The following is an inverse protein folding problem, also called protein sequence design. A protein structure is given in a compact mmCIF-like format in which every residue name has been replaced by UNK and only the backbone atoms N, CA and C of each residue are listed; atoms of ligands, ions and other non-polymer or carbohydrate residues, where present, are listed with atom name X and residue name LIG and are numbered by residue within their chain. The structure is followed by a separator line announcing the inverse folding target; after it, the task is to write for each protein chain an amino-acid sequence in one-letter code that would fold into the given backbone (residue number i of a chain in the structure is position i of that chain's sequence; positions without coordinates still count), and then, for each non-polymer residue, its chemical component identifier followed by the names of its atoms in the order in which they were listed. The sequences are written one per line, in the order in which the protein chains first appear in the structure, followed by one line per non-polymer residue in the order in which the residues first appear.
data_IF_205704083418
#
_entry.id   IF_205704083418
#
_cell.length_a   1.000
_cell.length_b   1.000
_cell.length_c   1.000
_cell.angle_alpha   90.00
_cell.angle_beta   90.00
_cell.angle_gamma   90.00
#
_symmetry.space_group_name_H-M   'P 1'
#
loop_
_entity.id
_entity.type
_entity.pdbx_description
1 polymer ?
#
# COMPACT_ATOMS: atom_id res chain seq x y z
N UNK A 1 21.58 -7.85 -13.40
CA UNK A 1 20.31 -6.87 -12.24
C UNK A 1 20.02 -5.75 -12.94
N UNK A 2 19.12 -5.36 -13.94
CA UNK A 2 18.94 -3.91 -14.39
C UNK A 2 18.41 -2.61 -13.34
N UNK A 3 19.44 -1.92 -13.39
CA UNK A 3 18.94 -0.43 -12.41
C UNK A 3 17.43 -0.14 -12.70
N UNK A 4 16.82 -0.15 -12.04
CA UNK A 4 15.46 0.67 -11.83
C UNK A 4 15.22 1.43 -10.99
N UNK A 5 15.45 2.40 -10.67
CA UNK A 5 15.33 3.35 -9.72
C UNK A 5 14.55 5.01 -10.15
N UNK A 6 13.45 4.79 -10.71
CA UNK A 6 12.68 5.89 -11.02
C UNK A 6 12.43 6.50 -8.97
N UNK A 7 13.01 6.25 -8.33
CA UNK A 7 12.82 6.76 -7.06
C UNK A 7 13.20 8.24 -7.10
N UNK A 8 12.72 9.06 -6.10
CA UNK A 8 12.80 10.54 -6.39
C UNK A 8 11.59 11.58 -6.58
N UNK A 9 10.18 11.30 -6.39
CA UNK A 9 9.26 12.15 -6.45
C UNK A 9 8.98 12.32 -4.58
N UNK A 10 7.68 13.59 -4.81
CA UNK A 10 7.68 14.18 -3.47
C UNK A 10 5.78 13.58 -3.34
N UNK A 11 5.41 12.77 -3.09
CA UNK A 11 3.98 12.34 -2.88
C UNK A 11 3.51 13.03 -1.44
N UNK A 12 2.33 13.25 -1.51
CA UNK A 12 1.13 13.52 -0.47
C UNK A 12 -0.27 13.26 -0.59
N UNK A 13 -0.73 12.89 0.65
CA UNK A 13 -2.02 12.72 0.88
C UNK A 13 -3.12 12.96 1.68
N UNK A 14 -4.13 13.17 1.79
CA UNK A 14 -4.77 13.69 2.13
C UNK A 14 -5.92 12.58 2.34
N UNK A 15 -5.83 11.82 3.89
CA UNK A 15 -6.68 11.26 4.52
C UNK A 15 -7.59 11.84 5.63
N UNK A 16 -8.74 11.77 5.90
CA UNK A 16 -9.08 12.77 7.23
C UNK A 16 -10.56 11.35 7.46
N UNK A 17 -9.43 10.06 7.32
CA UNK A 17 -10.44 9.21 8.17
C UNK A 17 -8.93 7.80 8.91
N UNK A 18 -7.66 8.75 9.17
CA UNK A 18 -6.84 7.89 9.10
C UNK A 18 -7.00 7.66 10.40
N UNK A 19 -6.73 6.31 10.89
CA UNK A 19 -7.32 5.71 12.34
C UNK A 19 -5.73 5.17 12.71
N UNK A 20 -5.15 5.21 13.70
CA UNK A 20 -3.53 5.41 14.17
C UNK A 20 -2.78 5.39 12.87
N UNK A 21 -2.29 4.72 12.06
CA UNK A 21 -1.97 4.94 10.97
C UNK A 21 -2.32 4.69 10.00
N UNK A 22 -1.78 5.09 8.76
CA UNK A 22 -1.91 5.17 7.21
C UNK A 22 -1.72 3.82 6.43
N UNK A 23 -2.77 2.99 6.22
CA UNK A 23 -3.00 2.05 5.37
C UNK A 23 -2.02 2.42 3.53
N UNK A 24 -2.20 3.80 3.55
CA UNK A 24 -1.38 3.75 2.52
C UNK A 24 0.47 3.88 2.46
N UNK A 25 0.46 4.68 3.78
CA UNK A 25 2.19 4.02 4.79
C UNK A 25 2.76 2.82 4.91
N UNK A 26 1.88 1.93 5.14
CA UNK A 26 2.15 0.69 4.82
C UNK A 26 2.14 -0.27 3.65
N UNK A 27 1.27 0.19 3.07
CA UNK A 27 1.09 0.00 1.24
C UNK A 27 2.75 0.06 0.95
N UNK A 28 3.10 1.40 0.95
CA UNK A 28 4.88 2.18 0.30
C UNK A 28 5.83 0.97 1.74
N UNK A 29 5.57 0.96 2.47
CA UNK A 29 6.44 0.19 3.38
C UNK A 29 6.67 -0.91 2.47
N UNK A 30 5.76 -2.19 2.65
CA UNK A 30 5.69 -3.50 2.13
C UNK A 30 6.31 -3.06 0.88
N UNK A 31 6.00 -2.40 -0.11
CA UNK A 31 6.82 -2.15 -1.40
C UNK A 31 8.17 -1.96 -1.55
N UNK A 32 8.73 -1.12 -0.70
CA UNK A 32 10.08 -0.93 -0.25
C UNK A 32 10.63 -2.04 0.06
N UNK A 33 10.16 -2.48 1.40
CA UNK A 33 10.91 -4.01 1.84
C UNK A 33 11.15 -4.65 0.97
N UNK A 34 9.97 -5.06 -0.06
CA UNK A 34 10.24 -5.63 -1.12
C UNK A 34 10.94 -6.11 -2.37
N UNK A 35 11.23 -4.58 -2.62
CA UNK A 35 12.59 -4.29 -3.21
C UNK A 35 14.04 -3.81 -2.63
N UNK A 36 14.03 -4.24 -0.85
CA UNK A 36 15.42 -3.59 -0.09
C UNK A 36 15.97 -2.41 -0.38
N UNK A 37 14.91 -2.05 -0.38
CA UNK A 37 15.23 0.05 -0.33
C UNK A 37 15.33 0.13 1.33
N UNK A 38 16.08 1.28 1.52
CA UNK A 38 16.54 1.96 2.57
C UNK A 38 15.58 3.04 3.22
N UNK A 39 14.46 2.78 3.88
CA UNK A 39 13.74 3.16 4.40
C UNK A 39 13.42 4.40 5.92
N UNK A 40 13.31 5.46 5.92
CA UNK A 40 12.78 6.05 7.19
C UNK A 40 11.16 6.10 7.37
N UNK A 41 10.46 5.57 8.13
CA UNK A 41 9.14 6.10 8.74
C UNK A 41 9.21 6.74 9.77
N UNK A 42 8.20 7.34 9.47
CA UNK A 42 8.20 8.50 10.70
C UNK A 42 6.96 9.13 11.16
N UNK A 43 6.58 7.72 12.18
CA UNK A 43 5.21 8.01 13.02
C UNK A 43 4.87 9.26 13.79
N UNK A 44 4.46 10.56 13.27
CA UNK A 44 3.44 11.17 13.97
C UNK A 44 2.62 11.42 14.96
N UNK A 45 2.20 10.05 14.94
CA UNK A 45 0.99 9.88 15.97
C UNK A 45 1.21 10.15 17.74
N UNK A 46 0.62 10.05 18.35
CA UNK A 46 0.75 10.55 19.81
C UNK A 46 0.69 8.64 20.28
N UNK A 47 -0.01 8.05 19.41
CA UNK A 47 0.10 6.59 20.10
C UNK A 47 0.97 5.74 19.69
N UNK A 48 1.40 4.65 20.25
CA UNK A 48 2.33 3.76 19.97
C UNK A 48 0.84 2.61 19.13
N UNK A 49 1.53 2.25 17.74
CA UNK A 49 0.95 1.75 17.22
C UNK A 49 1.34 0.11 17.17
N UNK A 50 -0.06 -1.06 17.18
CA UNK A 50 0.43 -2.56 17.49
C UNK A 50 1.55 -2.22 15.77
N UNK A 51 0.99 -1.95 14.61
CA UNK A 51 2.35 -2.12 13.97
C UNK A 51 3.40 -2.01 13.61
N UNK A 52 3.92 -0.89 14.39
CA UNK A 52 5.17 -0.75 14.82
C UNK A 52 5.89 -2.00 15.48
N UNK A 53 5.33 -1.81 16.73
CA UNK A 53 5.96 -3.28 17.18
C UNK A 53 6.08 -4.47 16.36
N UNK A 54 5.08 -4.67 15.17
CA UNK A 54 4.55 -5.94 14.29
C UNK A 54 6.14 -6.01 13.63
N UNK A 55 6.24 -4.72 13.33
CA UNK A 55 7.40 -4.32 11.88
C UNK A 55 8.80 -4.70 12.63
N UNK A 56 8.88 -4.30 13.58
CA UNK A 56 10.08 -4.10 14.60
C UNK A 56 10.81 -5.78 14.78
N UNK A 57 9.40 -6.06 15.25
CA UNK A 57 9.70 -7.62 15.61
C UNK A 57 10.24 -8.74 14.21
N UNK A 58 9.09 -8.34 13.16
CA UNK A 58 8.97 -8.76 11.88
C UNK A 58 10.88 -8.67 11.53
N UNK A 59 10.82 -7.92 11.93
CA UNK A 59 12.60 -7.40 10.83
C UNK A 59 13.27 -7.83 11.83
N UNK A 60 13.38 -8.01 13.31
CA UNK A 60 14.14 -8.88 14.25
C UNK A 60 14.42 -10.22 13.44
N UNK A 61 13.33 -10.94 12.91
CA UNK A 61 12.90 -12.80 12.62
C UNK A 61 14.07 -12.96 11.34
N UNK A 62 14.97 -13.54 11.22
CA UNK A 62 15.86 -14.21 11.11
C UNK A 62 15.02 -14.79 9.95
N UNK A 63 14.08 -15.58 9.72
CA UNK A 63 13.56 -15.95 9.18
C UNK A 63 12.16 -15.40 7.47
N UNK A 64 12.35 -14.35 8.36
CA UNK A 64 11.85 -13.16 7.17
C UNK A 64 13.14 -12.25 6.73
N UNK A 65 13.64 -12.00 7.52
CA UNK A 65 14.88 -10.64 6.59
C UNK A 65 15.73 -11.73 5.96
N UNK A 66 15.93 -13.52 5.93
CA UNK A 66 16.62 -13.97 4.70
C UNK A 66 16.03 -13.81 3.86
N UNK A 67 15.23 -13.52 3.13
CA UNK A 67 14.30 -13.32 1.84
C UNK A 67 14.83 -12.01 1.41
N UNK A 68 15.27 -10.96 1.65
CA UNK A 68 15.82 -9.96 1.35
C UNK A 68 17.30 -9.61 1.23
N UNK A 69 17.53 -9.21 0.08
CA UNK A 69 19.38 -9.06 0.13
C UNK A 69 19.85 -7.94 1.57
N UNK A 70 18.44 -6.72 1.48
CA UNK A 70 18.59 -6.08 3.08
C UNK A 70 17.27 -5.21 3.55
N UNK A 71 17.41 -5.27 4.82
CA UNK A 71 16.29 -4.91 5.22
C UNK A 71 16.68 -3.75 6.25
N UNK A 72 16.60 -2.48 5.64
CA UNK A 72 16.98 -0.78 6.00
C UNK A 72 15.62 -0.36 6.32
N UNK A 73 15.37 -0.31 7.65
CA UNK A 73 14.00 0.16 7.89
C UNK A 73 14.47 1.07 9.46
N UNK A 74 14.48 2.23 9.53
CA UNK A 74 14.58 3.37 10.69
C UNK A 74 13.38 3.85 10.71
N UNK A 75 13.00 3.09 12.22
CA UNK A 75 11.43 3.51 12.45
C UNK A 75 11.77 5.06 13.73
N UNK A 76 11.36 6.29 13.12
CA UNK A 76 11.33 7.59 14.17
C UNK A 76 9.70 7.41 14.61
N UNK A 77 9.76 7.94 16.09
CA UNK A 77 8.60 8.10 16.78
C UNK A 77 8.51 9.37 17.31
N UNK A 78 7.97 10.65 16.95
CA UNK A 78 7.68 11.81 17.47
C UNK A 78 6.87 12.38 18.74
N UNK A 79 6.14 11.33 19.69
CA UNK A 79 6.09 11.05 20.83
C UNK A 79 6.88 11.49 21.95
N UNK A 80 6.05 12.76 23.03
CA UNK A 80 7.04 13.29 23.84
C UNK A 80 7.77 12.74 24.48
N UNK A 81 7.27 10.96 25.24
CA UNK A 81 7.81 10.50 26.05
C UNK A 81 8.71 9.20 25.79
N UNK A 82 8.66 9.14 24.49
CA UNK A 82 9.39 6.79 24.50
C UNK A 82 10.62 6.79 24.79
N UNK A 83 11.09 6.04 25.83
CA UNK A 83 12.19 5.64 25.69
C UNK A 83 12.64 4.78 24.65
N UNK A 84 14.42 4.71 24.31
CA UNK A 84 15.00 4.24 23.04
C UNK A 84 15.25 2.49 23.53
N UNK A 85 14.25 1.62 23.00
CA UNK A 85 15.15 0.40 22.89
C UNK A 85 15.91 0.32 21.75
N UNK A 86 17.43 -0.34 22.15
CA UNK A 86 18.11 -0.82 20.79
C UNK A 86 18.49 -2.06 20.90
N UNK A 87 17.99 -3.04 20.01
CA UNK A 87 18.11 -4.23 19.95
C UNK A 87 19.18 -4.19 18.48
N UNK A 88 20.04 -4.61 18.60
CA UNK A 88 21.75 -4.59 17.45
C UNK A 88 21.47 -6.20 17.79
N UNK A 89 21.19 -6.67 15.95
CA UNK A 89 21.10 -8.24 15.87
C UNK A 89 21.71 -7.90 14.48
N UNK A 90 23.12 -8.20 14.15
CA UNK A 90 23.70 -8.21 12.53
C UNK A 90 22.74 -7.97 11.48
N UNK A 91 22.82 -6.92 10.91
CA UNK A 91 22.12 -6.56 9.57
C UNK A 91 20.74 -6.16 10.09
N UNK A 92 20.19 -5.75 10.80
CA UNK A 92 19.01 -5.16 11.67
C UNK A 92 18.85 -3.93 12.44
N UNK A 93 19.31 -2.13 12.36
CA UNK A 93 19.14 -1.55 12.64
C UNK A 93 17.47 -1.05 13.12
N UNK A 94 17.25 -0.75 14.61
CA UNK A 94 16.11 -0.30 14.84
C UNK A 94 16.39 0.55 16.03
N UNK A 95 15.91 2.22 15.93
CA UNK A 95 16.80 3.05 16.73
C UNK A 95 15.39 4.02 16.72
N UNK A 96 13.92 4.04 17.75
CA UNK A 96 13.42 5.14 18.27
C UNK A 96 13.98 6.48 18.53
N UNK A 97 13.67 7.00 17.65
CA UNK A 97 14.63 8.57 17.54
C UNK A 97 13.82 9.87 17.85
N UNK A 98 14.48 10.74 18.46
CA UNK A 98 13.12 11.91 18.91
C UNK A 98 13.47 12.83 17.30
N UNK A 99 12.31 13.96 17.56
CA UNK A 99 12.52 15.19 16.43
C UNK A 99 13.68 15.87 15.92
N UNK A 100 14.34 15.84 16.78
CA UNK A 100 15.45 16.75 17.09
C UNK A 100 16.18 15.92 16.39
N UNK A 101 16.76 14.36 16.66
CA UNK A 101 17.99 13.26 15.93
C UNK A 101 17.30 12.99 14.57
N UNK A 102 16.20 12.53 14.51
CA UNK A 102 15.84 12.33 12.99
C UNK A 102 15.85 13.60 12.41
N UNK A 103 15.97 14.67 12.72
CA UNK A 103 16.33 16.29 11.59
C UNK A 103 18.02 16.09 11.60
N UNK A 104 18.45 15.64 12.80
CA UNK A 104 20.29 15.87 12.46
C UNK A 104 20.60 14.78 11.99
N UNK A 105 20.05 13.57 11.67
CA UNK A 105 20.32 12.18 10.89
C UNK A 105 19.82 12.29 9.43
N UNK A 106 18.83 13.09 9.51
CA UNK A 106 18.16 13.08 7.70
C UNK A 106 19.50 13.64 6.53
N UNK A 107 20.06 14.20 7.15
CA UNK A 107 20.97 14.64 6.13
C UNK A 107 22.45 14.04 6.04
N UNK A 108 22.38 12.75 6.84
CA UNK A 108 23.55 11.90 6.77
C UNK A 108 23.73 10.57 6.78
N UNK A 109 22.29 10.18 6.80
CA UNK A 109 21.70 8.92 6.05
C UNK A 109 20.92 9.53 4.67
N UNK A 110 21.62 8.07 3.87
CA UNK A 110 20.69 8.20 2.62
C UNK A 110 19.52 7.12 2.16
N UNK A 111 18.84 7.69 2.49
CA UNK A 111 17.02 7.28 2.37
C UNK A 111 16.79 7.15 0.89
N UNK A 112 16.76 5.74 0.65
CA UNK A 112 15.55 5.72 -0.49
C UNK A 112 13.70 6.21 -0.45
N UNK A 113 13.39 5.50 0.68
CA UNK A 113 12.03 6.47 0.78
C UNK A 113 12.26 6.86 2.43
N UNK A 114 11.22 7.91 2.32
CA UNK A 114 11.23 8.62 3.23
C UNK A 114 9.57 9.06 3.94
N UNK A 115 8.91 8.43 4.87
CA UNK A 115 7.88 8.41 4.44
C UNK A 115 7.03 9.36 5.98
N UNK A 116 6.72 9.86 5.90
CA UNK A 116 5.86 10.91 6.90
C UNK A 116 4.30 11.00 7.44
N UNK A 117 4.01 10.15 8.41
CA UNK A 117 2.94 9.51 8.33
C UNK A 117 1.73 9.95 9.95
N UNK A 118 0.40 10.22 9.55
CA UNK A 118 0.23 11.34 10.53
C UNK A 118 0.44 12.72 10.72
N UNK A 119 1.08 13.37 9.63
CA UNK A 119 1.85 14.39 9.68
C UNK A 119 1.22 15.49 9.77
N UNK A 120 1.31 16.91 10.76
CA UNK A 120 0.98 17.80 11.04
C UNK A 120 1.80 19.09 11.36
N UNK A 121 1.82 20.21 10.98
CA UNK A 121 2.65 21.64 11.52
C UNK A 121 2.93 21.31 12.87
N UNK A 122 1.97 21.22 13.58
CA UNK A 122 1.96 21.38 15.30
C UNK A 122 3.38 20.26 15.50
N UNK A 123 3.30 19.21 14.86
CA UNK A 123 4.15 18.12 14.95
C UNK A 123 5.71 18.03 13.90
N UNK A 124 5.38 18.43 12.48
CA UNK A 124 6.60 18.68 11.73
C UNK A 124 6.68 20.28 11.29
N UNK A 125 7.73 20.72 11.34
CA UNK A 125 8.01 22.20 11.63
C UNK A 125 7.73 21.65 9.72
N UNK A 126 7.20 23.24 9.52
CA UNK A 126 6.62 23.58 8.11
C UNK A 126 8.01 23.95 7.47
N UNK A 127 8.58 24.60 7.99
CA UNK A 127 10.06 25.05 7.45
C UNK A 127 10.88 23.85 7.38
N UNK A 128 11.13 23.06 7.65
CA UNK A 128 11.93 22.31 7.85
C UNK A 128 11.68 20.76 6.84
N UNK A 129 10.27 20.58 6.47
CA UNK A 129 9.26 19.85 5.88
C UNK A 129 9.81 20.20 4.15
N UNK A 130 9.36 21.76 3.95
CA UNK A 130 9.68 22.74 2.90
C UNK A 130 11.27 22.03 2.22
N UNK A 131 12.41 22.65 3.18
CA UNK A 131 13.07 22.75 3.05
C UNK A 131 14.03 20.99 2.84
N UNK A 132 13.37 20.27 3.50
CA UNK A 132 13.51 18.46 2.90
C UNK A 132 13.30 18.38 1.85
N UNK A 133 12.11 18.60 1.41
CA UNK A 133 11.48 18.43 0.22
C UNK A 133 12.42 18.96 -1.32
N UNK A 134 12.67 19.98 -0.82
CA UNK A 134 13.88 20.98 -1.82
C UNK A 134 15.15 20.69 -2.03
N UNK A 135 15.93 19.71 -0.80
CA UNK A 135 17.24 19.59 -0.76
C UNK A 135 17.62 18.08 -0.39
N UNK A 136 16.52 17.25 -0.72
CA UNK A 136 16.47 15.88 -0.60
C UNK A 136 17.33 15.54 -2.23
N UNK A 137 17.54 14.42 -1.95
CA UNK A 137 18.69 13.14 -2.82
C UNK A 137 17.18 13.31 -4.30
N UNK A 138 18.03 13.40 -5.10
CA UNK A 138 17.21 12.76 -6.94
C UNK A 138 16.50 11.75 -6.99
N UNK A 139 17.24 11.01 -5.69
CA UNK A 139 16.72 9.46 -5.78
C UNK A 139 15.77 9.17 -4.26
N UNK A 140 15.80 10.38 -3.87
CA UNK A 140 14.56 9.76 -2.56
C UNK A 140 13.38 9.96 -2.63
N UNK A 141 12.62 9.37 -2.82
CA UNK A 141 10.59 9.13 -2.74
C UNK A 141 10.45 9.72 -1.17
N UNK A 142 10.25 11.01 -1.55
CA UNK A 142 9.00 11.16 0.52
C UNK A 142 7.48 11.11 -0.04
N UNK A 143 7.20 10.26 0.98
CA UNK A 143 5.46 10.09 0.95
C UNK A 143 5.03 11.38 2.33
N UNK A 144 4.01 12.08 2.17
CA UNK A 144 3.47 12.97 3.69
C UNK A 144 2.61 12.30 3.40
N UNK A 145 1.94 11.92 5.00
CA UNK A 145 0.47 11.69 4.90
C UNK A 145 -0.35 12.64 6.08
N UNK A 146 -1.55 12.96 5.59
CA UNK A 146 -1.77 14.46 6.57
C UNK A 146 -3.37 14.04 6.65
N UNK A 147 -4.01 14.72 7.72
CA UNK A 147 -5.03 14.22 8.00
C UNK A 147 -6.07 15.81 8.54
N UNK A 148 -5.25 16.66 8.63
CA UNK A 148 -5.51 18.18 8.34
C UNK A 148 -5.62 18.75 7.30
N UNK A 149 -6.53 19.44 6.95
CA UNK A 149 -6.94 19.99 5.16
C UNK A 149 -6.06 20.98 5.08
N UNK A 150 -6.17 22.16 6.01
CA UNK A 150 -5.41 23.25 6.60
C UNK A 150 -3.70 22.62 5.64
N UNK A 151 -3.41 22.17 6.86
CA UNK A 151 -1.99 21.59 6.82
C UNK A 151 -1.34 21.27 5.10
N UNK A 152 -2.15 20.41 4.76
CA UNK A 152 -2.27 19.67 3.47
C UNK A 152 -2.04 20.46 2.38
N UNK A 153 -3.17 22.00 1.87
CA UNK A 153 -3.21 23.23 1.47
C UNK A 153 -1.99 23.59 1.15
N UNK A 154 -1.27 24.01 2.74
CA UNK A 154 -0.33 24.75 2.40
C UNK A 154 0.72 24.52 1.81
N UNK A 155 1.02 22.98 2.13
CA UNK A 155 2.02 22.51 1.14
C UNK A 155 2.13 21.59 -0.23
N UNK A 156 1.04 21.35 -0.24
CA UNK A 156 0.59 20.39 -2.12
C UNK A 156 1.79 21.06 -2.92
N UNK A 157 1.79 22.30 -3.09
CA UNK A 157 2.34 22.90 -4.13
C UNK A 157 4.03 22.63 -4.47
N UNK A 158 4.40 22.19 -3.24
CA UNK A 158 5.86 21.59 -3.03
C UNK A 158 6.05 19.95 -3.58
N UNK A 159 4.33 19.71 -3.86
CA UNK A 159 4.94 17.67 -4.28
C UNK A 159 4.54 17.68 -5.80
N UNK A 160 5.26 16.61 -6.25
CA UNK A 160 4.85 16.31 -7.59
C UNK A 160 3.42 15.50 -7.67
N UNK A 161 2.88 14.69 -6.74
CA UNK A 161 1.57 14.06 -6.91
C UNK A 161 1.10 14.77 -5.67
N UNK A 162 -0.28 14.86 -6.04
CA UNK A 162 -1.16 15.42 -4.77
C UNK A 162 -2.29 14.32 -4.99
N UNK A 163 -2.63 13.61 -4.17
CA UNK A 163 -3.83 12.43 -3.95
C UNK A 163 -4.92 12.71 -2.79
N UNK A 164 -6.17 12.69 -2.54
CA UNK A 164 -6.38 13.09 -1.56
C UNK A 164 -8.30 12.05 -1.71
N UNK A 165 -8.13 11.12 -0.46
CA UNK A 165 -9.16 10.08 -0.12
C UNK A 165 -10.72 10.76 0.22
N UNK A 166 -11.43 10.26 -0.67
CA UNK A 166 -13.06 10.52 -0.18
C UNK A 166 -13.55 9.37 -0.02
N UNK A 167 -14.51 9.23 0.99
CA UNK A 167 -14.72 7.90 1.22
C UNK A 167 -16.61 8.28 1.47
N UNK A 168 -17.36 7.76 0.10
CA UNK A 168 -18.83 7.58 0.11
C UNK A 168 -19.24 6.05 1.18
N UNK A 169 -19.97 6.44 2.10
CA UNK A 169 -21.15 5.28 2.36
C UNK A 169 -22.23 5.04 1.47
N UNK A 170 -22.16 3.98 1.49
CA UNK A 170 -24.08 3.54 0.69
C UNK A 170 -25.00 2.85 2.03
N UNK A 171 -25.81 3.60 2.39
CA UNK A 171 -26.72 3.32 3.43
C UNK A 171 -27.65 2.38 2.29
N UNK A 172 -27.78 0.94 2.24
CA UNK A 172 -28.63 0.22 2.03
C UNK A 172 -28.99 -0.47 3.22
N UNK A 173 -30.67 -0.03 3.78
CA UNK A 173 -31.34 -1.07 4.45
C UNK A 173 -30.96 -2.19 4.85
N UNK A 174 -30.62 -2.18 6.38
CA UNK A 174 -29.97 -3.01 7.07
C UNK A 174 -30.56 -4.61 6.96
N UNK A 175 -30.50 -5.92 5.88
CA UNK A 175 -30.74 -6.97 6.32
C UNK A 175 -29.81 -7.74 5.76
N UNK A 176 -29.24 -7.48 5.31
CA UNK A 176 -28.06 -8.82 4.69
C UNK A 176 -26.65 -7.62 4.08
N UNK A 177 -25.90 -7.20 5.27
CA UNK A 177 -24.85 -6.21 4.55
C UNK A 177 -24.00 -6.51 3.87
N UNK A 178 -23.35 -6.90 2.45
CA UNK A 178 -22.48 -7.26 1.91
C UNK A 178 -21.78 -5.98 2.50
N UNK A 179 -20.42 -6.50 3.11
CA UNK A 179 -19.20 -5.76 3.58
C UNK A 179 -18.23 -5.19 2.27
N UNK A 180 -18.57 -4.73 1.34
CA UNK A 180 -17.44 -4.41 0.08
C UNK A 180 -17.03 -3.54 -0.13
N UNK A 181 -15.50 -2.82 0.51
CA UNK A 181 -15.07 -1.63 0.02
C UNK A 181 -14.17 -1.77 -0.98
N UNK A 182 -14.84 -0.87 -1.71
CA UNK A 182 -14.22 -0.32 -3.32
C UNK A 182 -13.55 0.62 -3.53
N UNK A 183 -11.97 0.42 -3.84
CA UNK A 183 -11.11 1.50 -3.62
C UNK A 183 -11.35 1.80 -5.02
N UNK A 184 -11.02 3.34 -5.62
CA UNK A 184 -11.39 3.35 -7.22
C UNK A 184 -10.25 4.78 -7.28
N UNK A 185 -10.80 5.26 -8.17
CA UNK A 185 -10.29 6.45 -8.94
C UNK A 185 -9.04 6.29 -9.23
N UNK A 186 -8.23 7.59 -10.11
CA UNK A 186 -7.01 7.65 -10.89
C UNK A 186 -5.96 8.04 -10.20
N UNK A 187 -5.84 8.30 -8.58
CA UNK A 187 -5.08 8.85 -7.68
C UNK A 187 -4.11 7.06 -7.65
N UNK A 188 -2.85 7.37 -7.11
CA UNK A 188 -1.92 6.78 -6.82
C UNK A 188 -1.92 5.83 -5.59
N UNK A 189 -2.05 4.84 -5.19
CA UNK A 189 -2.26 4.79 -3.90
C UNK A 189 -3.35 3.38 -3.49
N UNK A 190 -4.50 3.14 -4.54
CA UNK A 190 -5.57 1.76 -4.35
C UNK A 190 -5.43 0.66 -3.54
N UNK A 191 -4.03 0.18 -3.96
CA UNK A 191 -3.18 -0.85 -4.11
C UNK A 191 -2.82 -0.73 -2.92
N UNK A 192 -2.07 0.06 -2.42
CA UNK A 192 -1.17 0.45 -1.17
C UNK A 192 -2.30 0.44 0.26
N UNK A 193 -3.46 0.98 0.17
CA UNK A 193 -4.54 1.12 1.08
C UNK A 193 -4.85 -0.61 1.17
N UNK A 194 -5.08 -1.25 0.06
CA UNK A 194 -5.49 -2.53 0.23
C UNK A 194 -4.20 -3.67 1.08
N UNK A 195 -3.36 -3.10 0.76
CA UNK A 195 -2.22 -3.91 1.29
C UNK A 195 -2.12 -3.65 2.71
N UNK A 196 -1.97 -2.40 3.05
CA UNK A 196 -2.19 -1.75 4.44
C UNK A 196 -3.33 -2.18 5.30
N UNK A 197 -4.16 -1.95 4.65
CA UNK A 197 -5.62 -3.06 5.59
C UNK A 197 -5.04 -4.54 6.07
N UNK A 198 -4.90 -5.29 4.49
CA UNK A 198 -4.68 -6.31 4.49
C UNK A 198 -3.97 -6.82 5.69
N UNK A 199 -2.91 -5.86 5.83
CA UNK A 199 -1.11 -6.54 6.89
C UNK A 199 -1.72 -5.77 8.58
N UNK A 200 -2.86 -4.84 8.34
CA UNK A 200 -3.75 -4.47 9.45
C UNK A 200 -4.85 -5.55 10.00
N UNK A 201 -5.22 -5.95 9.16
CA UNK A 201 -6.20 -7.20 9.51
C UNK A 201 -5.05 -8.44 9.91
N UNK A 202 -4.20 -9.09 8.63
CA UNK A 202 -3.73 -9.88 9.54
C UNK A 202 -3.09 -9.68 11.21
N UNK A 203 -2.42 -8.19 11.51
CA UNK A 203 -1.63 -8.52 12.88
C UNK A 203 -2.95 -8.48 13.79
N UNK A 204 -3.84 -8.20 13.56
CA UNK A 204 -5.28 -7.92 14.54
C UNK A 204 -5.72 -9.94 14.47
N UNK A 205 -4.46 -10.58 13.79
CA UNK A 205 -5.47 -12.17 13.93
C UNK A 205 -6.36 -12.39 13.04
N UNK A 206 -6.92 -11.92 11.59
CA UNK A 206 -7.52 -12.96 10.86
C UNK A 206 -6.62 -12.97 10.12
N UNK A 207 -6.81 -14.42 9.56
CA UNK A 207 -7.12 -14.95 8.24
C UNK A 207 -7.00 -13.55 6.94
N UNK A 208 -6.62 -13.78 6.27
CA UNK A 208 -6.56 -12.76 5.04
C UNK A 208 -6.38 -13.18 3.77
N UNK A 209 -6.93 -13.36 2.49
CA UNK A 209 -6.64 -13.67 1.29
C UNK A 209 -6.31 -12.36 -0.14
N UNK A 210 -5.50 -12.36 -0.63
CA UNK A 210 -5.14 -11.50 -1.90
C UNK A 210 -4.94 -12.22 -3.01
N UNK A 211 -5.75 -11.68 -3.88
CA UNK A 211 -6.20 -12.46 -5.22
C UNK A 211 -5.77 -10.75 -6.35
N UNK A 212 -4.34 -11.27 -7.10
CA UNK A 212 -4.09 -10.08 -7.55
C UNK A 212 -4.66 -10.51 -9.19
N UNK A 213 -5.66 -9.47 -9.53
CA UNK A 213 -5.89 -9.71 -11.23
C UNK A 213 -4.68 -9.01 -11.97
N UNK A 214 -4.80 -9.61 -13.51
CA UNK A 214 -4.14 -8.66 -13.97
C UNK A 214 -2.93 -8.52 -13.87
N UNK A 215 -1.97 -9.11 -13.02
CA UNK A 215 -0.85 -9.25 -12.62
C UNK A 215 0.09 -10.59 -12.58
N UNK A 216 1.38 -10.60 -13.22
CA UNK A 216 2.40 -11.89 -12.93
C UNK A 216 2.82 -11.60 -11.70
N UNK A 217 3.19 -13.36 -11.50
CA UNK A 217 3.87 -13.32 -9.94
C UNK A 217 5.09 -12.84 -10.11
N UNK A 218 5.83 -12.68 -9.27
CA UNK A 218 7.11 -12.47 -8.77
C UNK A 218 7.42 -11.10 -9.48
N UNK A 219 7.14 -10.32 -9.97
CA UNK A 219 7.31 -9.03 -10.72
C UNK A 219 7.48 -7.99 -9.91
N UNK A 220 6.10 -8.25 -9.01
CA UNK A 220 6.36 -6.44 -7.70
C UNK A 220 6.50 -6.80 -6.45
N UNK A 221 7.65 -5.34 -6.24
CA UNK A 221 7.99 -5.48 -4.72
C UNK A 221 7.50 -6.27 -3.43
N UNK A 222 5.58 -5.81 -3.36
CA UNK A 222 4.94 -6.48 -2.51
C UNK A 222 4.94 -7.87 -2.39
N UNK A 223 4.70 -8.67 -3.50
CA UNK A 223 4.53 -9.68 -3.57
C UNK A 223 6.08 -10.60 -2.88
N UNK A 224 7.34 -9.75 -3.29
CA UNK A 224 8.43 -10.31 -2.35
C UNK A 224 8.11 -10.21 -1.20
N UNK A 225 7.70 -9.30 -0.45
CA UNK A 225 6.93 -9.04 1.12
C UNK A 225 6.18 -10.46 1.16
N UNK A 226 5.29 -10.35 0.47
CA UNK A 226 3.79 -11.31 0.74
C UNK A 226 4.46 -12.41 0.99
N UNK A 227 5.24 -12.96 -0.16
CA UNK A 227 6.17 -14.20 -0.24
C UNK A 227 6.53 -14.60 1.36
N UNK A 228 7.60 -13.58 1.54
CA UNK A 228 8.32 -13.61 2.80
C UNK A 228 7.80 -13.81 4.08
N UNK A 229 6.57 -12.83 4.15
CA UNK A 229 5.44 -12.92 4.79
C UNK A 229 4.68 -13.98 5.20
N UNK A 230 4.23 -15.23 4.31
CA UNK A 230 3.83 -15.76 4.03
C UNK A 230 4.34 -17.39 4.83
N UNK A 231 5.91 -16.76 4.40
CA UNK A 231 7.03 -18.61 4.82
C UNK A 231 7.44 -18.26 6.19
N UNK A 232 7.04 -17.25 6.57
CA UNK A 232 7.62 -16.57 8.16
C UNK A 232 6.38 -16.60 9.10
N UNK A 233 4.59 -16.46 8.49
CA UNK A 233 3.66 -17.04 9.30
C UNK A 233 3.43 -18.14 9.50
N UNK A 234 3.75 -19.09 7.95
CA UNK A 234 3.64 -20.74 8.32
C UNK A 234 4.90 -21.29 9.55
N UNK A 235 6.27 -20.79 9.42
CA UNK A 235 7.55 -20.96 10.17
C UNK A 235 7.60 -20.62 11.61
N UNK A 236 6.28 -20.26 12.17
CA UNK A 236 5.88 -19.38 13.74
C UNK A 236 4.84 -19.71 14.26
N UNK A 237 3.97 -20.91 13.56
CA UNK A 237 2.87 -21.07 14.02
C UNK A 237 1.51 -19.94 14.11
N UNK A 238 2.00 -19.25 13.71
CA UNK A 238 0.91 -17.30 13.73
C UNK A 238 -0.48 -17.88 13.33
N UNK A 239 -1.45 -17.75 14.40
CA UNK A 239 -2.93 -17.55 14.53
C UNK A 239 -3.54 -16.81 12.72
N UNK A 240 -3.71 -17.41 11.75
CA UNK A 240 -4.09 -16.63 10.65
C UNK A 240 -3.41 -16.91 9.73
N UNK A 241 -4.39 -17.47 8.78
CA UNK A 241 -3.56 -17.80 7.23
C UNK A 241 -3.44 -16.29 6.57
N UNK A 242 -2.49 -16.35 5.80
CA UNK A 242 -1.88 -15.24 4.90
C UNK A 242 -1.67 -15.86 3.34
N UNK A 243 -2.57 -16.26 2.40
CA UNK A 243 -2.40 -16.58 1.27
C UNK A 243 -2.47 -15.53 -0.10
N UNK A 244 -1.96 -15.77 -0.66
CA UNK A 244 -1.92 -14.70 -2.11
C UNK A 244 -1.92 -15.56 -3.12
N UNK A 245 -2.34 -15.28 -4.44
CA UNK A 245 -2.61 -15.60 -5.94
C UNK A 245 -2.81 -14.43 -6.61
N UNK A 246 -1.30 -14.71 -7.54
CA UNK A 246 -1.81 -13.80 -9.08
C UNK A 246 -2.02 -14.23 -10.07
N UNK A 247 -2.75 -13.94 -10.87
CA UNK A 247 -3.36 -14.61 -11.81
C UNK A 247 -3.41 -13.53 -13.45
N UNK A 248 -2.45 -13.57 -13.78
CA UNK A 248 -1.84 -12.40 -15.01
C UNK A 248 -0.65 -12.86 -15.48
N UNK A 249 -0.35 -12.43 -16.41
CA UNK A 249 0.57 -12.98 -17.31
C UNK A 249 1.79 -12.11 -17.34
N UNK A 250 2.99 -11.76 -17.59
CA UNK A 250 3.68 -10.63 -18.23
C UNK A 250 3.70 -10.62 -19.47
N UNK A 251 3.17 -8.89 -18.97
CA UNK A 251 2.85 -7.63 -20.12
C UNK A 251 3.92 -7.17 -20.33
N UNK A 252 5.43 -7.38 -19.70
CA UNK A 252 6.30 -6.47 -20.36
C UNK A 252 7.61 -7.44 -20.94
N UNK A 253 7.54 -6.21 -22.07
CA UNK A 253 8.68 -7.18 -22.97
C UNK A 253 9.92 -6.09 -22.64
N UNK A 254 10.96 -6.11 -21.35
CA UNK A 254 11.88 -4.94 -21.52
C UNK A 254 11.11 -3.85 -20.64
N UNK A 255 11.10 -2.88 -21.37
CA UNK A 255 10.69 -1.51 -21.00
C UNK A 255 9.24 -1.31 -21.57
N UNK A 256 8.94 -1.90 -22.23
CA UNK A 256 7.38 -2.11 -23.05
C UNK A 256 6.55 -2.65 -22.29
N UNK A 257 5.40 -1.72 -22.22
CA UNK A 257 3.84 -3.17 -21.79
C UNK A 257 2.82 -3.15 -23.08
N UNK A 258 2.48 -4.54 -23.41
CA UNK A 258 1.63 -4.80 -23.95
C UNK A 258 0.46 -4.52 -23.27
N UNK A 259 -0.60 -3.62 -24.25
CA UNK A 259 -1.90 -3.09 -23.80
C UNK A 259 -2.58 -4.30 -24.66
N UNK A 260 -2.69 -4.89 -25.53
CA UNK A 260 -3.53 -5.69 -26.37
C UNK A 260 -3.91 -7.12 -25.36
N UNK A 261 -4.85 -7.62 -24.89
CA UNK A 261 -5.15 -8.67 -24.57
C UNK A 261 -5.59 -9.99 -25.43
N UNK A 262 -4.50 -11.06 -24.96
CA UNK A 262 -5.30 -12.19 -25.59
C UNK A 262 -6.44 -13.06 -24.92
N UNK A 263 -6.32 -14.60 -25.43
CA UNK A 263 -6.82 -15.46 -24.92
C UNK A 263 -6.49 -16.11 -23.89
N UNK A 264 -4.86 -16.26 -23.51
CA UNK A 264 -4.26 -16.61 -22.11
C UNK A 264 -4.78 -15.71 -20.95
N UNK A 265 -4.30 -14.19 -21.35
CA UNK A 265 -5.07 -13.23 -20.20
C UNK A 265 -6.16 -13.64 -19.94
N UNK A 266 -7.09 -13.46 -20.87
CA UNK A 266 -8.84 -13.75 -20.08
C UNK A 266 -8.79 -15.13 -19.47
N UNK A 267 -8.11 -16.03 -19.88
CA UNK A 267 -7.94 -17.36 -18.74
C UNK A 267 -7.57 -16.82 -17.81
N UNK A 268 -6.38 -16.79 -17.39
CA UNK A 268 -6.12 -16.51 -16.02
C UNK A 268 -6.66 -15.36 -15.28
N UNK A 269 -7.17 -14.10 -15.93
CA UNK A 269 -8.68 -13.52 -15.30
C UNK A 269 -9.75 -14.49 -14.82
N UNK A 270 -10.61 -15.27 -15.70
CA UNK A 270 -10.89 -16.12 -15.33
C UNK A 270 -10.92 -16.74 -14.30
N UNK A 271 -9.60 -17.26 -13.76
CA UNK A 271 -9.38 -18.74 -13.22
C UNK A 271 -8.80 -17.66 -11.83
N UNK A 272 -8.82 -16.01 -11.93
CA UNK A 272 -8.70 -15.13 -10.97
C UNK A 272 -10.48 -15.00 -10.20
N UNK A 273 -11.20 -15.10 -11.25
CA UNK A 273 -12.90 -14.53 -10.65
C UNK A 273 -13.08 -15.94 -10.04
N UNK A 274 -12.65 -17.68 -10.54
CA UNK A 274 -13.08 -18.52 -10.03
C UNK A 274 -12.51 -18.49 -8.18
N UNK A 275 -11.21 -18.59 -8.20
CA UNK A 275 -10.13 -18.42 -6.99
C UNK A 275 -11.50 -17.08 -6.20
N UNK A 276 -11.44 -16.06 -6.25
CA UNK A 276 -12.47 -15.20 -5.79
C UNK A 276 -13.52 -15.90 -5.49
N UNK A 277 -14.31 -16.40 -6.27
CA UNK A 277 -15.44 -17.08 -5.92
C UNK A 277 -15.81 -18.52 -4.46
N UNK A 278 -14.41 -19.13 -4.94
CA UNK A 278 -14.69 -20.38 -3.68
C UNK A 278 -13.80 -19.56 -2.71
N UNK A 279 -13.37 -18.32 -2.69
CA UNK A 279 -13.02 -17.67 -1.24
C UNK A 279 -13.63 -16.96 -0.50
N UNK A 280 -14.76 -16.35 -1.25
CA UNK A 280 -15.61 -16.13 -0.59
C UNK A 280 -16.91 -17.13 -0.22
N UNK A 281 -16.68 -18.09 -0.42
CA UNK A 281 -17.19 -19.19 0.60
C UNK A 281 -16.81 -19.36 2.01
N UNK A 282 -15.93 -18.73 2.25
CA UNK A 282 -14.77 -19.03 3.45
C UNK A 282 -15.02 -17.58 3.89
N UNK A 283 -14.99 -17.66 5.70
CA UNK A 283 -15.41 -16.36 6.75
C UNK A 283 -13.49 -16.05 6.42
N UNK A 284 -13.05 -15.81 5.52
CA UNK A 284 -11.86 -15.03 5.55
C UNK A 284 -11.77 -13.89 4.87
N UNK A 285 -11.86 -12.53 5.35
CA UNK A 285 -11.11 -11.47 4.15
C UNK A 285 -10.71 -11.60 2.91
N UNK A 286 -11.17 -11.04 1.73
CA UNK A 286 -10.66 -11.03 0.71
C UNK A 286 -10.10 -9.79 0.08
N UNK A 287 -9.27 -9.64 -0.36
CA UNK A 287 -9.07 -8.30 -1.10
C UNK A 287 -8.65 -8.71 -2.78
N UNK A 288 -9.82 -8.45 -3.58
CA UNK A 288 -9.34 -8.38 -5.33
C UNK A 288 -8.75 -7.21 -5.63
N UNK A 289 -6.95 -7.53 -5.63
CA UNK A 289 -6.45 -6.09 -6.56
C UNK A 289 -6.81 -6.15 -8.00
N UNK A 290 -7.34 -4.95 -8.29
CA UNK A 290 -7.14 -4.51 -9.92
C UNK A 290 -8.50 -5.36 -10.55
N UNK A 291 -9.20 -6.01 -9.79
CA UNK A 291 -10.62 -6.39 -9.84
C UNK A 291 -11.71 -5.23 -11.24
N UNK A 292 -11.61 -4.41 -10.84
CA UNK A 292 -12.09 -3.09 -11.50
C UNK A 292 -11.35 -2.93 -13.22
N UNK A 293 -10.20 -3.01 -12.84
CA UNK A 293 -9.48 -2.62 -14.08
C UNK A 293 -9.36 -3.83 -14.95
N UNK A 294 -9.56 -4.94 -14.37
CA UNK A 294 -10.15 -6.54 -15.29
C UNK A 294 -10.93 -6.09 -16.12
N UNK A 295 -11.83 -5.68 -15.57
CA UNK A 295 -13.59 -5.29 -16.20
C UNK A 295 -13.36 -4.11 -16.73
N UNK A 296 -12.57 -3.34 -16.51
CA UNK A 296 -12.43 -2.02 -17.88
C UNK A 296 -11.40 -2.16 -19.29
N UNK A 297 -10.63 -3.44 -18.31
CA UNK A 297 -9.94 -4.10 -20.08
C UNK A 297 -10.14 -5.11 -20.44
N UNK A 298 -11.78 -5.61 -20.22
CA UNK A 298 -12.30 -6.48 -20.97
C UNK A 298 -11.86 -7.82 -20.64
N UNK A 299 -10.93 -7.83 -19.77
CA UNK A 299 -10.38 -10.11 -19.23
C UNK A 299 -11.81 -10.14 -18.91
N UNK A 300 -12.91 -9.73 -18.04
CA UNK A 300 -14.20 -9.97 -17.39
C UNK A 300 -14.56 -9.34 -17.47
N UNK A 301 -16.21 -9.97 -17.72
CA UNK A 301 -17.22 -9.05 -18.15
C UNK A 301 -18.19 -8.47 -16.87
N UNK A 302 -18.72 -7.35 -16.78
CA UNK A 302 -18.88 -6.91 -15.53
C UNK A 302 -20.04 -7.92 -14.99
N UNK A 303 -21.13 -8.55 -15.69
CA UNK A 303 -21.91 -9.47 -15.32
C UNK A 303 -21.25 -11.07 -15.00
N UNK A 304 -20.83 -11.27 -15.20
CA UNK A 304 -19.70 -12.40 -14.92
C UNK A 304 -19.30 -12.14 -12.92
N UNK A 305 -18.83 -10.87 -13.00
CA UNK A 305 -18.14 -10.42 -12.10
C UNK A 305 -19.61 -9.95 -10.83
N UNK A 306 -20.17 -9.76 -11.14
CA UNK A 306 -21.92 -9.44 -10.17
C UNK A 306 -22.25 -10.95 -9.87
N UNK A 307 -22.02 -11.43 -10.27
CA UNK A 307 -22.51 -12.81 -10.20
C UNK A 307 -21.92 -13.71 -8.98
N UNK A 308 -20.08 -13.01 -9.05
CA UNK A 308 -19.69 -13.97 -8.40
C UNK A 308 -20.10 -12.91 -6.64
N UNK A 309 -19.94 -11.76 -6.61
CA UNK A 309 -20.12 -11.07 -5.73
C UNK A 309 -21.72 -11.10 -5.30
N UNK A 310 -22.33 -11.75 -5.53
CA UNK A 310 -23.39 -12.35 -4.76
C UNK A 310 -23.30 -13.08 -3.85
N UNK A 311 -22.36 -13.63 -3.87
CA UNK A 311 -21.68 -14.53 -2.87
C UNK A 311 -20.71 -13.77 -1.59
N UNK A 312 -20.90 -12.30 -1.53
CA UNK A 312 -19.97 -12.00 -0.40
C UNK A 312 -20.87 -12.15 0.70
N UNK A 313 -20.34 -12.94 1.53
CA UNK A 313 -21.01 -12.89 3.27
C UNK A 313 -20.14 -12.27 4.24
N UNK A 314 -18.79 -12.07 4.15
CA UNK A 314 -17.83 -11.70 4.74
C UNK A 314 -17.29 -10.07 4.22
N UNK A 315 -16.20 -9.55 4.17
CA UNK A 315 -15.43 -8.19 4.24
C UNK A 315 -14.73 -8.62 2.93
N UNK A 316 -14.99 -7.70 1.64
CA UNK A 316 -14.31 -7.98 0.38
C UNK A 316 -13.84 -6.23 -0.33
N UNK A 317 -12.44 -6.24 -0.39
CA UNK A 317 -11.80 -5.30 -0.45
C UNK A 317 -11.88 -5.30 -1.99
N UNK A 318 -12.12 -4.19 -3.09
CA UNK A 318 -11.78 -4.25 -4.46
C UNK A 318 -11.03 -3.26 -4.88
N UNK A 319 -10.05 -2.94 -5.69
CA UNK A 319 -9.64 -2.15 -5.86
C UNK A 319 -9.57 -1.85 -7.40
N UNK A 320 -9.25 -0.67 -8.34
CA UNK A 320 -8.65 -0.38 -10.02
C UNK A 320 -9.39 0.40 -10.43
N UNK A 321 -8.60 1.40 -11.27
CA UNK A 321 -9.31 2.65 -11.65
C UNK A 321 -10.38 3.48 -12.19
N UNK A 322 -10.96 2.72 -13.03
CA UNK A 322 -12.65 2.91 -13.35
C UNK A 322 -13.44 1.75 -12.48
N UNK A 323 -14.16 2.00 -11.37
CA UNK A 323 -15.01 1.40 -10.77
C UNK A 323 -16.76 0.87 -11.87
N UNK A 324 -16.95 -0.16 -12.14
CA UNK A 324 -18.15 0.10 -13.10
C UNK A 324 -19.13 0.81 -11.56
N UNK A 325 -20.21 1.28 -12.85
CA UNK A 325 -21.34 2.39 -11.95
C UNK A 325 -22.28 0.64 -10.53
N UNK A 326 -22.62 -0.44 -11.42
CA UNK A 326 -23.17 -1.69 -11.29
C UNK A 326 -22.47 -1.99 -9.51
N UNK A 327 -20.49 -2.58 -9.73
CA UNK A 327 -20.10 -2.68 -8.31
C UNK A 327 -19.86 -1.36 -7.15
N UNK A 328 -20.09 -0.17 -7.51
CA UNK A 328 -20.57 0.95 -7.05
C UNK A 328 -21.51 0.70 -6.14
N UNK A 329 -22.91 0.47 -6.98
CA UNK A 329 -24.20 0.73 -6.23
C UNK A 329 -24.21 -0.64 -4.69
N UNK A 330 -23.52 -1.78 -5.42
CA UNK A 330 -23.56 -2.79 -4.48
C UNK A 330 -22.26 -2.71 -3.37
N UNK A 331 -21.40 -1.63 -3.51
CA UNK A 331 -20.16 -1.07 -2.29
C UNK A 331 -21.00 -1.00 -1.04
N UNK A 332 -20.40 -1.36 -0.11
CA UNK A 332 -21.59 -0.53 1.33
C UNK A 332 -20.38 0.94 1.51
N UNK A 333 -18.92 0.62 1.22
CA UNK A 333 -18.01 1.82 1.28
C UNK A 333 -17.50 2.13 -0.12
N UNK A 334 -17.57 3.46 -0.91
CA UNK A 334 -16.36 3.84 -2.04
C UNK A 334 -15.27 4.22 -1.39
N UNK A 335 -14.23 4.05 -1.76
CA UNK A 335 -13.15 5.32 -1.63
C UNK A 335 -12.51 5.02 -2.82
N UNK A 336 -12.52 6.71 -3.05
CA UNK A 336 -11.88 7.29 -4.24
C UNK A 336 -10.27 8.02 -3.61
N UNK A 337 -9.84 7.49 -4.37
CA UNK A 337 -8.62 8.46 -4.70
C UNK A 337 -8.30 9.01 -5.83
N UNK A 338 -8.54 10.34 -5.54
CA UNK A 338 -8.57 11.46 -6.49
C UNK A 338 -6.43 11.93 -7.02
N UNK A 339 -6.05 12.14 -8.23
CA UNK A 339 -5.13 12.63 -8.16
C UNK A 339 -5.02 14.27 -8.52
N UNK A 340 -4.02 15.06 -8.60
CA UNK A 340 -3.96 16.46 -9.38
C UNK A 340 -3.57 16.13 -10.84
N UNK A 341 -4.50 16.64 -11.34
CA UNK A 341 -4.85 16.71 -12.77
C UNK A 341 -3.44 17.12 -13.43
N UNK A 342 -2.86 17.70 -13.23
CA UNK A 342 -1.08 18.21 -14.03
C UNK A 342 -0.30 16.77 -13.72
N UNK A 343 -0.10 16.25 -12.59
CA UNK A 343 0.46 15.46 -12.46
C UNK A 343 -0.21 14.06 -13.56
N UNK A 344 -1.49 13.78 -13.51
CA UNK A 344 -2.13 12.55 -14.60
C UNK A 344 -1.67 13.39 -15.78
N UNK A 345 -1.79 14.10 -16.33
CA UNK A 345 -1.21 14.80 -17.84
C UNK A 345 0.67 14.65 -18.17
N UNK A 346 1.59 14.97 -17.30
CA UNK A 346 2.60 14.73 -16.98
C UNK A 346 3.02 13.36 -17.08
N UNK A 347 2.60 12.42 -16.55
CA UNK A 347 3.28 11.00 -16.39
C UNK A 347 1.89 10.19 -17.13
N UNK A 348 1.55 10.21 -18.40
CA UNK A 348 1.61 9.50 -19.56
C UNK A 348 1.87 7.67 -19.48
N UNK A 349 2.95 7.42 -18.67
CA UNK A 349 3.50 5.90 -19.01
C UNK A 349 3.56 5.03 -18.18
N UNK A 350 4.05 4.47 -17.63
CA UNK A 350 4.60 3.39 -16.69
C UNK A 350 6.10 3.65 -16.24
N UNK A 351 6.22 3.61 -14.67
CA UNK A 351 7.86 3.88 -14.53
C UNK A 351 8.59 2.53 -13.06
N UNK A 352 9.59 1.86 -13.91
CA UNK A 352 10.01 0.99 -13.33
C UNK A 352 10.63 1.14 -12.06
N UNK A 353 10.17 0.45 -10.62
CA UNK A 353 10.28 1.19 -9.55
C UNK A 353 9.60 2.18 -8.88
N UNK A 354 8.62 3.16 -9.43
CA UNK A 354 7.80 3.52 -9.34
C UNK A 354 5.96 3.12 -9.43
N UNK A 355 6.02 2.73 -10.54
CA UNK A 355 4.65 2.20 -11.11
C UNK A 355 4.54 0.53 -11.18
N UNK A 356 5.50 0.15 -11.39
CA UNK A 356 5.80 -1.61 -11.29
C UNK A 356 6.95 -1.96 -11.63
#
# INVERSE_FOLDING_TARGET
MTNTRTLGLNHIYLDTKIEDYSNIALGYIIRAIGHGLKIAYVDCADTSSKFSNFIENLSLSYSFTKNFPRLNMDLFTFKKNEIISRTLIPDVEFANLTQEMFWNQLPKHKYDLIIFDNANFEKISKFKMINTLNSKSSNTEIVVLMDKKEDYAEIKSYFDLNCELSFKENNKGLSNVKSILNITGQGRGKSFFSYGYLLRSYVNKKAVKLIYFDKEDNLYGEQFFFKALKRWARENDMYGSFDYVATGKNKFNGATYRQENDEEDIKEAKEGLMLLKTSLLKDTPVIADELNSAIENGLLSESEVLKVLENVHHELIITGNKSPSSIKKISSLILTIKSSKDYLKKNKGFRKGIDY
#
